data_IF_065633453898
#
_entry.id   IF_065633453898
#
_cell.length_a   1.000
_cell.length_b   1.000
_cell.length_c   1.000
_cell.angle_alpha   90.00
_cell.angle_beta   90.00
_cell.angle_gamma   90.00
#
_symmetry.space_group_name_H-M   'P 1'
#
loop_
_entity.id
_entity.type
_entity.pdbx_description
1 polymer ?
#
# COMPACT_ATOMS: atom_id res chain seq x y z
N UNK A 1 2.72 -17.62 -16.59
CA UNK A 1 1.43 -16.82 -15.68
C UNK A 1 0.97 -18.13 -15.28
N UNK A 2 1.13 -19.07 -14.51
CA UNK A 2 0.15 -19.86 -13.66
C UNK A 2 0.99 -19.88 -12.30
N UNK A 3 2.27 -19.52 -11.97
CA UNK A 3 2.52 -19.19 -10.33
C UNK A 3 1.90 -18.26 -9.41
N UNK A 4 2.22 -17.23 -9.90
CA UNK A 4 1.18 -15.98 -9.29
C UNK A 4 -0.21 -16.65 -9.14
N UNK A 5 -0.63 -17.23 -9.69
CA UNK A 5 -2.41 -17.73 -9.20
C UNK A 5 -2.63 -18.59 -8.85
N UNK A 6 -1.33 -19.50 -8.26
CA UNK A 6 -1.80 -20.41 -6.62
C UNK A 6 -1.77 -19.76 -5.51
N UNK A 7 -3.49 -20.15 -5.02
CA UNK A 7 -3.65 -19.54 -3.70
C UNK A 7 -2.21 -19.50 -1.99
N UNK A 8 -1.53 -20.10 -2.52
CA UNK A 8 -0.28 -19.67 -1.11
C UNK A 8 0.52 -19.15 -1.73
N UNK A 9 0.99 -18.75 -3.38
CA UNK A 9 1.71 -17.25 -3.84
C UNK A 9 0.66 -15.64 -3.50
N UNK A 10 -0.44 -16.20 -3.62
CA UNK A 10 -1.08 -14.88 -3.22
C UNK A 10 -1.42 -14.25 -2.05
N UNK A 11 -1.48 -15.33 -1.13
CA UNK A 11 -1.49 -15.52 0.07
C UNK A 11 0.21 -14.89 0.84
N UNK A 12 1.06 -15.48 0.27
CA UNK A 12 2.74 -14.96 0.84
C UNK A 12 2.79 -13.10 0.13
N UNK A 13 1.83 -13.10 -1.26
CA UNK A 13 1.95 -11.69 -1.38
C UNK A 13 1.07 -10.69 -1.03
N UNK A 14 -0.11 -11.19 -0.22
CA UNK A 14 -0.92 -10.61 0.76
C UNK A 14 0.03 -10.00 2.02
N UNK A 15 0.33 -11.46 2.49
CA UNK A 15 1.51 -11.16 3.92
C UNK A 15 2.49 -10.24 3.59
N UNK A 16 3.77 -10.48 2.46
CA UNK A 16 4.61 -9.41 1.90
C UNK A 16 3.93 -7.85 1.70
N UNK A 17 2.87 -8.21 1.25
CA UNK A 17 2.52 -6.43 0.97
C UNK A 17 1.55 -6.43 1.82
N UNK A 18 1.41 -6.51 3.27
CA UNK A 18 1.03 -6.12 4.62
C UNK A 18 1.91 -5.64 5.35
N UNK A 19 3.32 -6.21 5.15
CA UNK A 19 4.39 -5.78 6.06
C UNK A 19 4.87 -4.87 5.49
N UNK A 20 5.34 -4.79 3.93
CA UNK A 20 5.60 -3.42 3.68
C UNK A 20 4.41 -2.04 3.93
N UNK A 21 3.36 -2.67 3.73
CA UNK A 21 2.29 -1.58 3.93
C UNK A 21 2.34 -0.53 6.05
N UNK A 22 2.17 -1.60 6.65
CA UNK A 22 2.96 -1.45 7.89
C UNK A 22 3.98 -0.82 7.84
N UNK A 23 5.23 -0.91 7.29
CA UNK A 23 6.52 -1.02 7.57
C UNK A 23 6.17 1.10 7.16
N UNK A 24 5.72 1.29 6.27
CA UNK A 24 5.73 2.05 5.34
C UNK A 24 4.58 3.64 6.30
N UNK A 25 3.84 2.99 7.09
CA UNK A 25 2.74 3.35 7.53
C UNK A 25 3.75 4.23 9.06
N UNK A 26 4.57 2.91 9.50
CA UNK A 26 5.15 3.38 10.88
C UNK A 26 5.88 4.38 10.37
N UNK A 27 7.00 4.40 9.35
CA UNK A 27 8.26 4.96 8.60
C UNK A 27 7.54 6.63 8.89
N UNK A 28 6.43 6.71 8.09
CA UNK A 28 5.39 7.77 8.00
C UNK A 28 4.98 8.76 9.10
N UNK A 29 4.89 7.59 10.23
CA UNK A 29 4.12 8.54 11.51
C UNK A 29 5.60 8.77 12.46
N UNK A 30 6.86 7.95 12.20
CA UNK A 30 7.60 8.02 12.92
C UNK A 30 8.47 9.36 11.86
N UNK A 31 8.36 9.78 10.93
CA UNK A 31 8.46 11.32 10.34
C UNK A 31 7.91 12.63 10.71
N UNK A 32 6.18 11.93 11.20
CA UNK A 32 5.29 13.41 11.49
C UNK A 32 5.38 13.24 13.34
N UNK A 33 6.57 12.28 14.10
CA UNK A 33 7.35 12.61 15.09
C UNK A 33 6.37 12.36 16.13
N UNK A 34 5.04 11.14 15.75
CA UNK A 34 4.22 10.36 16.32
C UNK A 34 4.60 9.51 17.27
N UNK A 35 4.32 9.55 18.78
CA UNK A 35 4.78 8.58 19.68
C UNK A 35 5.10 7.03 19.17
N UNK A 36 6.61 6.41 19.51
CA UNK A 36 6.61 5.24 18.69
C UNK A 36 5.88 4.41 19.20
N UNK A 37 5.02 4.53 20.78
CA UNK A 37 3.85 3.48 20.78
C UNK A 37 3.16 3.27 19.98
N UNK A 38 2.10 4.67 19.78
CA UNK A 38 1.09 5.11 18.71
C UNK A 38 1.88 4.53 17.28
N UNK A 39 2.25 4.86 16.93
CA UNK A 39 2.99 4.38 15.37
C UNK A 39 2.99 2.81 14.93
N UNK A 40 3.35 2.17 15.76
CA UNK A 40 3.35 0.66 16.60
C UNK A 40 2.01 0.43 16.48
N UNK A 41 1.25 0.94 17.00
CA UNK A 41 -0.26 0.45 17.11
C UNK A 41 -0.97 0.78 15.77
N UNK A 42 -1.09 1.83 15.21
CA UNK A 42 -1.18 2.30 13.72
C UNK A 42 -0.69 1.33 12.51
N UNK A 43 0.32 1.17 12.77
CA UNK A 43 0.99 0.21 11.79
C UNK A 43 0.29 -1.17 11.75
N UNK A 44 0.14 -2.12 13.07
CA UNK A 44 0.20 -2.72 13.30
C UNK A 44 -1.89 -2.84 12.79
N UNK A 45 -2.72 -1.80 13.26
CA UNK A 45 -3.97 -2.06 12.64
C UNK A 45 -3.96 -1.61 11.33
N UNK A 46 -3.17 -1.15 10.71
CA UNK A 46 -2.99 -0.80 9.23
C UNK A 46 -2.57 -2.46 8.24
N UNK A 47 -1.89 -2.72 9.20
CA UNK A 47 -0.99 -4.27 8.67
C UNK A 47 -2.58 -5.28 8.86
N UNK A 48 -3.05 -5.72 9.97
CA UNK A 48 -4.49 -6.42 10.12
C UNK A 48 -5.41 -5.87 9.22
N UNK A 49 -5.84 -4.79 8.83
CA UNK A 49 -7.12 -4.50 7.75
C UNK A 49 -6.35 -4.45 6.25
N UNK A 50 -5.14 -5.00 6.05
CA UNK A 50 -4.75 -5.04 4.64
C UNK A 50 -4.95 -6.46 4.22
N UNK A 51 -4.21 -6.96 5.81
CA UNK A 51 -3.94 -8.66 5.12
C UNK A 51 -5.77 -9.35 5.11
N UNK A 52 -6.48 -8.84 5.92
CA UNK A 52 -7.53 -9.42 6.69
C UNK A 52 -8.52 -9.05 5.50
N UNK A 53 -8.21 -7.80 4.58
CA UNK A 53 -9.20 -7.30 3.91
C UNK A 53 -8.72 -8.43 2.24
N UNK A 54 -7.87 -8.58 1.92
CA UNK A 54 -6.64 -9.58 1.62
C UNK A 54 -7.36 -10.74 1.13
N UNK A 55 -7.11 -11.21 1.98
CA UNK A 55 -7.83 -12.59 2.75
C UNK A 55 -9.05 -12.96 2.42
N UNK A 56 -10.08 -11.79 2.61
CA UNK A 56 -11.45 -11.94 2.30
C UNK A 56 -11.83 -12.04 0.84
N UNK A 57 -10.66 -11.05 -0.13
CA UNK A 57 -11.65 -10.86 -1.42
C UNK A 57 -10.68 -12.60 -1.94
N UNK A 58 -9.71 -12.93 -1.27
CA UNK A 58 -8.95 -14.26 -1.78
C UNK A 58 -10.19 -15.73 -1.38
N UNK A 59 -10.61 -15.47 -0.65
CA UNK A 59 -11.60 -16.49 -0.39
C UNK A 59 -13.22 -15.86 -0.27
N UNK A 60 -13.34 -14.94 -0.54
CA UNK A 60 -15.00 -14.81 -1.00
C UNK A 60 -14.83 -15.37 -2.50
N UNK A 61 -14.37 -15.38 -3.36
CA UNK A 61 -14.55 -15.96 -4.83
C UNK A 61 -15.33 -15.80 -5.26
N UNK A 62 -15.40 -14.30 -4.84
CA UNK A 62 -16.45 -12.94 -5.89
C UNK A 62 -15.66 -12.50 -6.75
N UNK A 63 -16.21 -12.34 -7.81
CA UNK A 63 -15.42 -11.70 -8.85
C UNK A 63 -15.44 -9.81 -8.66
N UNK A 64 -14.19 -9.25 -8.35
CA UNK A 64 -14.29 -8.03 -8.16
C UNK A 64 -13.27 -7.36 -9.03
N UNK A 65 -13.87 -5.94 -9.45
CA UNK A 65 -12.78 -5.05 -9.52
C UNK A 65 -11.08 -5.43 -9.72
N UNK A 66 -10.86 -6.08 -8.15
CA UNK A 66 -9.49 -6.29 -8.28
C UNK A 66 -8.96 -7.36 -7.89
N UNK A 67 -10.22 -8.45 -7.64
CA UNK A 67 -9.44 -10.03 -8.10
C UNK A 67 -10.85 -10.72 -8.93
N UNK A 68 -10.18 -11.30 -9.96
CA UNK A 68 -10.86 -12.40 -10.68
C UNK A 68 -10.48 -13.29 -10.37
N UNK A 69 -11.75 -14.44 -10.00
CA UNK A 69 -11.31 -16.11 -9.56
C UNK A 69 -12.40 -16.83 -10.76
N UNK A 70 -12.09 -17.55 -11.69
CA UNK A 70 -12.43 -18.81 -12.27
C UNK A 70 -13.53 -19.40 -11.96
N UNK A 71 -14.32 -19.05 -10.91
CA UNK A 71 -15.35 -19.83 -10.63
C UNK A 71 -16.56 -18.68 -10.49
N UNK A 72 -17.65 -18.41 -11.24
CA UNK A 72 -18.55 -17.30 -11.20
C UNK A 72 -20.04 -17.45 -10.13
N UNK A 73 -18.95 -17.62 -8.88
CA UNK A 73 -20.09 -17.25 -7.13
C UNK A 73 -21.01 -16.17 -7.26
N UNK A 74 -21.07 -15.51 -8.23
CA UNK A 74 -22.08 -14.06 -8.22
C UNK A 74 -23.14 -14.77 -8.08
N UNK A 75 -24.02 -15.64 -8.80
CA UNK A 75 -25.42 -16.45 -8.96
C UNK A 75 -25.23 -16.49 -7.74
N UNK A 76 -24.82 -17.25 -6.59
CA UNK A 76 -25.26 -17.78 -5.22
C UNK A 76 -25.33 -16.66 -3.89
N UNK A 77 -24.84 -15.22 -4.26
CA UNK A 77 -24.67 -14.23 -3.37
C UNK A 77 -25.12 -13.04 -3.54
N UNK A 78 -25.76 -12.71 -5.05
CA UNK A 78 -25.58 -11.30 -5.66
C UNK A 78 -27.01 -11.02 -4.81
N UNK A 79 -27.48 -10.18 -4.53
CA UNK A 79 -28.19 -9.22 -3.51
C UNK A 79 -27.85 -9.18 -1.82
N UNK A 80 -26.59 -10.23 -1.41
CA UNK A 80 -26.36 -10.18 -0.53
C UNK A 80 -25.87 -9.02 0.35
N UNK A 81 -25.94 -8.91 2.28
CA UNK A 81 -24.70 -7.96 2.11
C UNK A 81 -23.50 -8.57 2.33
N UNK A 82 -22.85 -9.71 2.36
CA UNK A 82 -21.56 -9.79 1.94
C UNK A 82 -20.86 -9.52 0.59
N UNK A 83 -22.19 -9.97 -0.64
CA UNK A 83 -21.35 -9.67 -1.88
C UNK A 83 -21.08 -7.97 -2.51
N UNK A 84 -22.20 -7.30 -1.31
CA UNK A 84 -21.85 -5.84 -1.22
C UNK A 84 -20.73 -5.53 -0.34
N UNK A 85 -20.34 -6.26 0.29
CA UNK A 85 -19.45 -5.56 1.47
C UNK A 85 -17.99 -6.25 0.24
N UNK A 86 -18.22 -7.28 -0.28
CA UNK A 86 -16.89 -7.81 -1.27
C UNK A 86 -16.38 -6.98 -2.35
N UNK A 87 -17.98 -6.48 -3.29
CA UNK A 87 -17.73 -5.59 -4.05
C UNK A 87 -17.14 -4.01 -3.33
N UNK A 88 -17.23 -3.56 -2.69
CA UNK A 88 -16.68 -2.29 -1.59
C UNK A 88 -15.60 -2.73 -1.46
N UNK A 89 -15.14 -3.36 -1.18
CA UNK A 89 -13.64 -4.08 -0.26
C UNK A 89 -12.87 -3.96 -1.80
N UNK A 90 -13.24 -4.46 -2.91
CA UNK A 90 -12.56 -4.52 -3.99
C UNK A 90 -12.26 -3.35 -5.04
N UNK A 91 -13.11 -2.20 -4.65
CA UNK A 91 -13.31 -1.12 -5.56
C UNK A 91 -12.28 -0.57 -4.68
N UNK A 92 -12.50 -0.52 -2.75
CA UNK A 92 -11.73 0.73 -2.41
C UNK A 92 -10.07 0.10 -2.84
N UNK A 93 -9.68 -1.31 -2.76
CA UNK A 93 -8.53 -1.58 -3.16
C UNK A 93 -7.47 -1.14 -4.22
N UNK A 94 -8.34 -1.09 -5.23
CA UNK A 94 -8.13 -0.73 -6.80
C UNK A 94 -7.96 0.79 -6.82
N UNK A 95 -9.01 1.50 -6.04
CA UNK A 95 -8.50 3.34 -6.35
C UNK A 95 -7.68 3.46 -5.20
N UNK A 96 -7.03 2.93 -3.99
CA UNK A 96 -6.32 2.98 -3.00
C UNK A 96 -5.01 2.74 -3.50
N UNK A 97 -4.88 1.49 -4.45
CA UNK A 97 -3.47 0.82 -5.43
C UNK A 97 -2.82 2.07 -6.73
N UNK A 98 -4.21 2.93 -7.10
CA UNK A 98 -4.06 3.63 -8.27
C UNK A 98 -3.86 4.53 -7.43
N UNK A 99 -3.90 5.28 -6.10
CA UNK A 99 -3.30 6.28 -5.91
C UNK A 99 -1.75 6.11 -4.57
N UNK A 100 -1.76 5.16 -4.60
CA UNK A 100 -0.37 4.52 -3.90
C UNK A 100 0.77 4.50 -5.37
N UNK A 101 0.05 3.95 -6.44
CA UNK A 101 0.97 3.94 -7.22
C UNK A 101 1.46 5.18 -7.72
N UNK A 102 0.35 6.14 -7.95
CA UNK A 102 0.88 7.67 -8.23
C UNK A 102 1.42 8.58 -7.50
N UNK A 103 1.15 8.03 -6.30
CA UNK A 103 2.68 8.51 -5.13
C UNK A 103 3.80 7.98 -5.23
N UNK A 104 3.58 6.58 -5.30
CA UNK A 104 5.26 6.11 -5.38
C UNK A 104 5.89 6.78 -7.07
N UNK A 105 5.16 7.16 -8.06
CA UNK A 105 5.71 7.49 -9.11
C UNK A 105 6.24 9.07 -8.63
N UNK A 106 5.47 10.00 -8.14
CA UNK A 106 5.84 11.38 -7.86
C UNK A 106 7.40 10.96 -6.82
N UNK A 107 7.25 10.41 -5.81
CA UNK A 107 8.67 9.80 -4.81
C UNK A 107 9.28 9.73 -5.55
N UNK A 108 9.51 8.60 -6.41
CA UNK A 108 10.47 7.99 -8.10
C UNK A 108 10.88 10.00 -8.62
N UNK A 109 10.16 10.37 -9.26
CA UNK A 109 10.65 11.85 -9.75
C UNK A 109 11.62 12.64 -8.53
N UNK A 110 10.84 12.63 -7.44
CA UNK A 110 11.74 13.84 -6.74
C UNK A 110 12.80 13.06 -6.25
N UNK A 111 12.82 11.95 -6.06
CA UNK A 111 14.35 10.91 -5.88
C UNK A 111 15.61 10.97 -7.33
N UNK A 112 14.78 10.89 -8.22
CA UNK A 112 15.64 11.39 -9.72
C UNK A 112 16.16 12.32 -9.47
N UNK A 113 15.31 13.46 -9.59
CA UNK A 113 15.55 15.09 -9.65
C UNK A 113 16.56 15.09 -8.70
N UNK A 114 16.33 14.96 -7.70
CA UNK A 114 17.53 14.73 -6.07
C UNK A 114 19.00 14.23 -6.94
N UNK A 115 18.97 12.73 -7.40
CA UNK A 115 20.33 12.66 -8.01
C UNK A 115 20.86 13.13 -9.00
N UNK A 116 20.18 13.32 -10.03
CA UNK A 116 20.23 14.43 -11.07
C UNK A 116 21.01 15.29 -10.41
N UNK A 117 20.54 16.21 -9.46
CA UNK A 117 20.95 17.28 -8.81
C UNK A 117 22.99 17.63 -7.87
N UNK A 118 22.22 16.16 -7.31
CA UNK A 118 23.62 15.76 -6.55
C UNK A 118 24.66 15.37 -7.47
N UNK A 119 24.67 15.02 -9.05
CA UNK A 119 25.57 14.64 -9.45
C UNK A 119 26.24 15.93 -10.30
N UNK A 120 24.97 16.81 -10.72
CA UNK A 120 25.53 18.05 -11.28
C UNK A 120 26.41 19.29 -10.33
N UNK A 121 26.08 19.05 -9.52
CA UNK A 121 26.58 19.78 -8.11
C UNK A 121 27.87 19.25 -7.76
N UNK A 122 28.20 17.94 -8.18
CA UNK A 122 29.16 16.87 -7.63
C UNK A 122 29.36 16.81 -6.28
N UNK A 123 27.82 17.07 -5.34
CA UNK A 123 27.80 16.35 -4.37
C UNK A 123 27.44 15.20 -4.39
N UNK A 124 27.91 14.11 -2.39
CA UNK A 124 27.51 13.00 -2.94
C UNK A 124 26.01 12.60 -2.63
N UNK A 125 25.74 11.65 -3.65
CA UNK A 125 24.24 11.12 -3.17
C UNK A 125 23.58 11.05 -2.41
N UNK A 126 22.51 11.58 -2.57
CA UNK A 126 21.51 11.52 -1.51
C UNK A 126 21.47 13.12 -0.44
N UNK A 127 22.54 14.16 -1.03
CA UNK A 127 22.71 14.91 -0.25
C UNK A 127 21.68 16.68 -0.39
N UNK A 128 21.26 16.48 -1.82
CA UNK A 128 20.18 17.32 -2.20
C UNK A 128 18.66 16.71 -1.55
N UNK A 129 18.37 15.39 -1.37
CA UNK A 129 17.29 14.39 -0.54
C UNK A 129 17.41 15.15 0.94
N UNK A 130 18.11 14.88 1.89
CA UNK A 130 18.55 15.65 3.10
C UNK A 130 18.60 16.54 3.23
N UNK A 131 19.00 17.55 2.39
CA UNK A 131 18.66 19.33 2.44
C UNK A 131 17.33 19.58 2.54
N UNK A 132 16.49 18.37 1.48
CA UNK A 132 15.00 18.88 1.01
C UNK A 132 14.33 18.02 2.11
N UNK A 133 14.53 17.37 2.86
CA UNK A 133 14.17 16.72 4.27
C UNK A 133 14.52 18.11 5.13
N UNK A 134 15.38 18.34 5.59
CA UNK A 134 15.91 19.37 6.32
C UNK A 134 14.98 20.79 6.16
N UNK A 135 15.10 21.46 4.62
CA UNK A 135 14.08 22.54 4.28
C UNK A 135 12.25 22.04 4.54
N UNK A 136 11.72 20.93 4.45
CA UNK A 136 10.84 20.75 4.95
C UNK A 136 10.53 21.30 6.35
N UNK A 137 9.66 22.39 6.37
CA UNK A 137 9.72 23.37 8.12
C UNK A 137 8.61 22.02 8.65
N UNK A 138 9.81 21.80 9.73
CA UNK A 138 8.63 20.74 10.97
C UNK A 138 7.46 22.20 11.41
N UNK A 139 6.79 22.77 10.52
CA UNK A 139 5.57 23.09 10.98
C UNK A 139 4.48 22.85 10.28
N UNK A 140 3.92 22.25 11.23
CA UNK A 140 2.60 21.57 11.11
C UNK A 140 2.42 20.95 12.74
N UNK A 141 2.25 21.98 13.77
CA UNK A 141 1.74 21.52 15.46
C UNK A 141 1.45 20.81 15.15
#
# INVERSE_FOLDING_TARGET
MTFLNHLPNRVALALIGGVLYGLLTYCLLAFFEISGRLSLAVSGIVFLFYFGSRLFLLFSGIHTLYYSRGKDLRKFYEGTSFYSAAQWVGRFYYYHDLALFGFLILLCFVFIISLILDLLNHQPFGNTLHSLIEFLPCTIW
#
